data_IF_587651258903
#
_entry.id   IF_587651258903
#
_cell.length_a   1.000
_cell.length_b   1.000
_cell.length_c   1.000
_cell.angle_alpha   90.00
_cell.angle_beta   90.00
_cell.angle_gamma   90.00
#
_symmetry.space_group_name_H-M   'P 1'
#
loop_
_entity.id
_entity.type
_entity.pdbx_description
1 polymer ?
#
# COMPACT_ATOMS: atom_id res chain seq x y z
N UNK A 1 -12.80 47.96 6.05
CA UNK A 1 -12.30 47.79 7.66
C UNK A 1 -13.07 46.37 8.46
N UNK A 2 -12.30 45.55 8.83
CA UNK A 2 -12.64 44.79 9.71
C UNK A 2 -11.84 44.26 10.92
N UNK A 3 -12.06 44.33 12.32
CA UNK A 3 -11.14 44.17 13.18
C UNK A 3 -9.78 43.22 13.70
N UNK A 4 -8.88 43.82 13.60
CA UNK A 4 -7.78 43.18 14.54
C UNK A 4 -7.51 43.08 15.71
N UNK A 5 -8.04 42.59 16.25
CA UNK A 5 -7.78 42.39 17.85
C UNK A 5 -7.15 40.98 18.48
N UNK A 6 -5.90 40.73 18.45
CA UNK A 6 -4.96 39.43 19.39
C UNK A 6 -5.30 40.02 20.05
N UNK A 7 -5.58 39.30 21.61
CA UNK A 7 -4.38 39.88 22.70
C UNK A 7 -6.05 39.19 23.92
N UNK A 8 -6.13 38.86 24.90
CA UNK A 8 -4.63 37.89 25.67
C UNK A 8 -5.37 37.63 27.06
N UNK A 9 -5.71 36.53 27.64
CA UNK A 9 -6.39 35.94 28.43
C UNK A 9 -4.98 35.13 28.92
N UNK A 10 -4.74 34.92 30.96
CA UNK A 10 -3.81 34.80 31.68
C UNK A 10 -3.88 33.59 31.77
N UNK A 11 -3.10 32.91 32.03
CA UNK A 11 -2.55 32.04 32.85
C UNK A 11 -3.09 31.45 34.07
N UNK A 12 -2.88 30.02 35.11
CA UNK A 12 -1.99 29.52 35.42
C UNK A 12 -1.48 27.77 35.29
N UNK A 13 -0.16 27.72 35.09
CA UNK A 13 1.11 27.43 36.10
C UNK A 13 0.57 26.15 36.92
N UNK A 14 1.21 24.95 36.63
CA UNK A 14 1.39 24.06 37.58
C UNK A 14 2.88 22.81 36.65
N UNK A 15 3.36 23.38 36.93
CA UNK A 15 4.25 22.21 37.95
C UNK A 15 4.36 20.99 38.01
N UNK A 16 4.59 19.87 36.78
CA UNK A 16 5.22 19.10 37.57
C UNK A 16 6.26 18.54 36.78
N UNK A 17 7.78 18.67 37.62
CA UNK A 17 8.70 18.49 37.47
C UNK A 17 9.59 17.05 37.83
N UNK A 18 9.75 15.94 37.22
CA UNK A 18 10.09 14.84 38.28
C UNK A 18 10.72 13.56 36.63
N UNK A 19 11.42 13.59 35.89
CA UNK A 19 12.12 12.63 35.35
C UNK A 19 13.85 13.03 34.90
N UNK A 20 14.66 12.94 36.21
CA UNK A 20 15.98 13.29 36.55
C UNK A 20 16.05 11.09 36.60
N UNK A 21 16.76 10.88 35.71
CA UNK A 21 17.25 9.18 35.56
C UNK A 21 18.24 9.48 34.74
N UNK A 22 19.22 10.22 34.26
CA UNK A 22 20.59 9.92 33.93
C UNK A 22 21.67 9.21 34.57
N UNK A 23 21.63 7.66 34.11
CA UNK A 23 23.07 7.42 34.72
C UNK A 23 23.34 6.68 32.76
N UNK A 24 24.53 7.09 33.10
CA UNK A 24 25.44 6.90 31.68
C UNK A 24 25.84 4.91 31.66
N UNK A 25 25.98 4.51 30.71
CA UNK A 25 27.68 3.92 29.95
C UNK A 25 27.15 2.96 28.84
N UNK A 26 27.82 3.53 28.12
CA UNK A 26 28.46 2.14 27.15
C UNK A 26 29.72 1.57 27.72
N UNK A 27 30.20 0.36 27.84
CA UNK A 27 31.11 -0.45 27.74
C UNK A 27 30.56 -1.70 27.08
N UNK A 28 31.55 -2.53 26.35
CA UNK A 28 31.46 -3.62 25.63
C UNK A 28 31.65 -4.87 26.56
N UNK A 29 30.84 -6.01 26.58
CA UNK A 29 31.81 -6.75 26.52
C UNK A 29 30.97 -8.41 25.65
N UNK A 30 31.66 -9.55 25.41
CA UNK A 30 30.79 -10.39 24.42
C UNK A 30 31.20 -11.55 25.51
N UNK A 31 30.41 -12.44 25.63
CA UNK A 31 30.51 -13.67 25.90
C UNK A 31 29.64 -14.87 25.91
N UNK A 32 29.77 -15.84 25.09
CA UNK A 32 28.95 -16.97 25.11
C UNK A 32 28.14 -17.96 26.59
N UNK A 33 27.11 -18.69 26.13
CA UNK A 33 27.21 -19.82 26.87
C UNK A 33 25.32 -19.77 26.88
N UNK A 34 24.85 -20.76 26.30
CA UNK A 34 24.68 -21.80 26.17
C UNK A 34 24.00 -22.91 27.27
N UNK A 35 22.76 -23.54 26.69
CA UNK A 35 22.21 -24.98 27.57
C UNK A 35 20.89 -24.69 28.79
N UNK A 36 19.70 -24.51 28.34
CA UNK A 36 19.37 -26.01 28.31
C UNK A 36 17.84 -26.32 28.65
N UNK A 37 17.01 -27.36 27.87
CA UNK A 37 15.97 -27.95 27.71
C UNK A 37 15.60 -28.02 29.28
N UNK A 38 13.91 -27.39 28.94
CA UNK A 38 12.80 -28.18 30.30
C UNK A 38 11.51 -28.39 29.43
N UNK A 39 11.60 -29.26 28.99
CA UNK A 39 9.87 -30.12 28.53
C UNK A 39 9.33 -30.17 29.99
N UNK A 40 8.05 -30.03 30.24
CA UNK A 40 7.14 -30.81 31.37
C UNK A 40 5.75 -29.97 30.81
N UNK A 41 5.21 -30.91 30.77
CA UNK A 41 3.60 -31.20 30.24
C UNK A 41 2.74 -31.65 31.91
N UNK A 42 1.82 -30.87 31.32
CA UNK A 42 0.57 -31.13 32.77
C UNK A 42 -0.36 -31.19 31.85
N UNK A 43 -1.44 -32.05 31.70
CA UNK A 43 -2.38 -31.90 31.47
C UNK A 43 -3.80 -32.03 32.50
N UNK A 44 -5.15 -31.63 31.86
CA UNK A 44 -6.02 -31.26 32.63
C UNK A 44 -7.19 -30.71 31.93
N UNK A 45 -7.84 -31.79 30.78
CA UNK A 45 -8.80 -32.39 30.86
C UNK A 45 -10.39 -31.43 31.35
N UNK A 46 -11.01 -30.53 30.21
CA UNK A 46 -12.32 -30.43 30.88
C UNK A 46 -13.39 -29.74 28.73
N UNK A 47 -13.00 -30.71 27.88
CA UNK A 47 -14.28 -31.43 27.50
C UNK A 47 -15.99 -30.86 28.35
N UNK A 48 -16.12 -29.81 27.40
CA UNK A 48 -17.63 -30.54 26.76
C UNK A 48 -17.59 -30.16 25.60
N UNK A 49 -18.20 -31.61 24.77
CA UNK A 49 -18.16 -31.64 23.73
C UNK A 49 -19.78 -31.52 23.40
N UNK A 50 -20.18 -30.18 22.65
CA UNK A 50 -21.23 -30.56 21.61
C UNK A 50 -21.13 -30.89 19.98
N UNK A 51 -21.61 -32.25 20.29
CA UNK A 51 -21.67 -33.29 18.88
C UNK A 51 -22.69 -32.91 18.55
N UNK A 52 -22.89 -31.88 16.65
CA UNK A 52 -23.96 -31.92 15.84
C UNK A 52 -23.24 -32.90 14.84
N UNK A 53 -23.89 -34.20 14.69
CA UNK A 53 -23.49 -35.12 13.64
C UNK A 53 -23.82 -33.94 12.35
N UNK A 54 -22.97 -33.76 11.04
CA UNK A 54 -23.74 -33.94 10.50
C UNK A 54 -22.76 -34.83 9.16
N UNK A 55 -23.73 -35.61 8.37
CA UNK A 55 -23.45 -37.14 7.63
C UNK A 55 -22.49 -36.39 6.12
N UNK A 56 -21.91 -37.37 6.15
CA UNK A 56 -20.84 -36.95 4.69
C UNK A 56 -21.16 -38.31 4.32
N UNK A 57 -20.79 -38.89 2.94
CA UNK A 57 -20.86 -37.78 1.74
C UNK A 57 -21.43 -38.34 0.22
N UNK A 58 -21.22 -37.32 -0.38
CA UNK A 58 -21.45 -38.00 -1.54
C UNK A 58 -20.68 -36.71 -3.03
N UNK A 59 -19.97 -37.32 -3.99
CA UNK A 59 -18.52 -36.59 -4.67
C UNK A 59 -19.20 -35.61 -5.71
N UNK A 60 -18.10 -35.13 -6.38
CA UNK A 60 -17.97 -34.35 -7.83
C UNK A 60 -18.57 -34.07 -8.59
N UNK A 61 -18.06 -32.53 -9.06
CA UNK A 61 -18.34 -32.22 -10.37
C UNK A 61 -17.45 -30.72 -10.85
N UNK A 62 -16.20 -31.16 -10.98
CA UNK A 62 -15.63 -29.97 -11.36
C UNK A 62 -15.57 -30.09 -12.61
N UNK A 63 -16.34 -29.34 -13.28
CA UNK A 63 -15.76 -29.12 -14.84
C UNK A 63 -15.18 -27.74 -14.82
N UNK A 64 -13.87 -28.18 -15.21
CA UNK A 64 -13.26 -27.10 -15.85
C UNK A 64 -13.07 -27.17 -17.28
N UNK A 65 -13.02 -25.84 -17.96
CA UNK A 65 -13.15 -25.26 -19.06
C UNK A 65 -11.11 -25.71 -19.62
N UNK A 66 -11.10 -27.05 -20.31
CA UNK A 66 -9.99 -27.27 -21.18
C UNK A 66 -10.13 -26.32 -21.89
N UNK A 67 -9.08 -25.08 -22.11
CA UNK A 67 -8.39 -24.57 -23.08
C UNK A 67 -7.49 -25.18 -23.69
N UNK A 68 -7.48 -25.76 -24.72
CA UNK A 68 -6.36 -26.19 -25.91
C UNK A 68 -5.14 -25.79 -26.13
N UNK A 69 -4.22 -26.00 -25.51
CA UNK A 69 -3.08 -25.00 -26.36
C UNK A 69 -2.25 -25.80 -27.68
N UNK A 70 -2.25 -24.83 -28.51
CA UNK A 70 -2.34 -24.68 -29.85
C UNK A 70 -0.84 -24.92 -30.15
N UNK A 71 0.54 -26.28 -30.77
CA UNK A 71 1.47 -25.75 -30.90
C UNK A 71 2.11 -24.63 -32.09
N UNK A 72 3.18 -23.93 -31.84
CA UNK A 72 3.98 -22.93 -32.29
C UNK A 72 4.64 -23.70 -33.54
N UNK A 73 4.85 -22.71 -34.89
CA UNK A 73 6.37 -22.59 -35.17
C UNK A 73 6.12 -20.78 -35.70
N UNK A 74 7.35 -20.12 -36.24
CA UNK A 74 8.72 -19.97 -35.93
C UNK A 74 9.12 -18.32 -35.46
N UNK A 75 10.51 -18.25 -35.32
CA UNK A 75 10.82 -16.95 -35.12
C UNK A 75 11.18 -16.27 -36.13
N UNK A 76 11.02 -15.16 -36.67
CA UNK A 76 11.90 -14.30 -37.71
C UNK A 76 12.42 -13.02 -37.42
N UNK A 77 13.71 -13.05 -37.07
CA UNK A 77 15.04 -11.56 -37.51
C UNK A 77 14.57 -10.20 -36.67
N UNK A 78 15.84 -10.14 -36.35
CA UNK A 78 16.36 -8.64 -35.91
C UNK A 78 16.21 -7.75 -36.69
N UNK A 79 15.72 -6.39 -36.74
CA UNK A 79 16.58 -4.94 -37.71
C UNK A 79 16.40 -4.07 -36.61
N UNK A 80 17.92 -4.45 -36.21
CA UNK A 80 18.29 -2.60 -35.18
C UNK A 80 18.27 -1.03 -36.35
N UNK A 81 17.17 -0.27 -36.37
CA UNK A 81 17.14 0.47 -37.29
C UNK A 81 17.53 2.07 -36.45
N UNK A 82 18.49 2.71 -36.40
CA UNK A 82 19.30 4.16 -35.80
C UNK A 82 17.70 4.86 -35.67
N UNK A 83 17.30 4.99 -33.67
CA UNK A 83 16.08 5.40 -33.81
C UNK A 83 16.71 7.32 -33.88
N UNK A 84 15.89 8.03 -34.81
CA UNK A 84 16.14 9.47 -34.34
C UNK A 84 15.75 10.37 -33.55
N UNK A 85 16.56 11.28 -32.91
CA UNK A 85 16.51 11.63 -31.76
C UNK A 85 14.78 12.31 -31.36
N UNK A 86 13.72 11.45 -30.05
CA UNK A 86 12.89 11.44 -30.04
C UNK A 86 12.37 12.95 -29.59
N UNK A 87 12.56 14.15 -29.99
CA UNK A 87 12.08 14.84 -29.83
C UNK A 87 10.42 15.12 -28.80
N UNK A 88 10.65 14.79 -27.59
CA UNK A 88 9.45 14.57 -26.64
C UNK A 88 8.42 15.30 -27.16
N UNK A 89 6.92 14.75 -27.03
CA UNK A 89 5.83 15.44 -27.65
C UNK A 89 5.55 16.53 -26.50
N UNK A 90 5.14 17.83 -27.29
CA UNK A 90 4.35 18.67 -26.10
C UNK A 90 3.26 17.99 -25.12
N UNK A 91 3.30 18.89 -24.02
CA UNK A 91 2.03 18.03 -22.84
C UNK A 91 0.89 18.70 -22.66
N UNK A 92 0.35 18.07 -23.68
CA UNK A 92 -1.25 18.20 -23.71
C UNK A 92 -1.55 17.79 -22.20
N UNK A 93 -2.27 18.91 -21.25
CA UNK A 93 -2.58 19.08 -20.23
C UNK A 93 -2.06 17.69 -19.35
N UNK A 94 -1.06 17.84 -19.08
CA UNK A 94 0.25 17.27 -18.65
C UNK A 94 -0.45 15.96 -17.53
N UNK A 95 -0.32 14.44 -18.27
CA UNK A 95 -0.18 13.24 -16.83
C UNK A 95 -0.26 14.09 -15.59
N UNK A 96 1.48 14.71 -15.31
CA UNK A 96 1.24 15.29 -14.51
C UNK A 96 0.40 16.53 -13.46
N UNK A 97 -0.45 16.77 -14.71
CA UNK A 97 -1.38 18.39 -14.20
C UNK A 97 -2.52 17.66 -13.57
N UNK A 98 -2.73 16.69 -14.66
CA UNK A 98 -4.21 15.68 -14.02
C UNK A 98 -3.77 14.61 -12.48
N UNK A 99 -2.54 14.36 -12.39
CA UNK A 99 -2.32 14.00 -11.35
C UNK A 99 -2.28 14.98 -9.79
N UNK A 100 -1.77 15.88 -10.18
CA UNK A 100 -1.61 16.94 -9.52
C UNK A 100 -3.08 17.72 -9.41
N UNK A 101 -3.42 17.42 -9.84
CA UNK A 101 -5.27 18.21 -9.61
C UNK A 101 -5.71 17.39 -8.40
N UNK A 102 -5.66 16.14 -8.70
CA UNK A 102 -5.76 14.72 -8.40
C UNK A 102 -5.50 14.68 -6.59
N UNK A 103 -4.20 14.76 -6.71
CA UNK A 103 -3.52 14.63 -5.18
C UNK A 103 -3.85 15.44 -4.74
N UNK A 104 -3.93 17.18 -5.09
CA UNK A 104 -4.54 18.17 -4.61
C UNK A 104 -6.29 17.78 -3.63
N UNK A 105 -6.23 17.50 -4.74
CA UNK A 105 -8.50 17.39 -3.94
C UNK A 105 -8.39 15.89 -3.09
N UNK A 106 -7.85 15.01 -3.34
CA UNK A 106 -8.25 13.49 -2.33
C UNK A 106 -7.29 13.89 -1.43
N UNK A 107 -6.53 14.25 -1.08
CA UNK A 107 -5.24 14.34 0.28
C UNK A 107 -4.87 15.51 0.42
N UNK A 108 -4.91 16.86 -0.11
CA UNK A 108 -4.60 17.91 -0.15
C UNK A 108 -2.71 17.26 -0.15
N UNK A 109 -2.40 16.61 -1.29
CA UNK A 109 -0.73 16.37 -1.66
C UNK A 109 -0.38 15.66 -0.54
N UNK A 110 -1.23 14.95 0.24
CA UNK A 110 -0.83 14.12 1.78
C UNK A 110 -0.52 12.57 1.18
N UNK A 111 0.46 12.49 0.93
CA UNK A 111 1.38 10.87 0.70
C UNK A 111 1.11 9.73 1.68
N UNK A 112 0.99 10.46 2.98
CA UNK A 112 0.63 9.63 4.51
C UNK A 112 -1.24 9.57 4.26
N UNK A 113 -1.78 10.02 3.52
CA UNK A 113 -3.32 10.21 4.10
C UNK A 113 -4.11 8.56 4.24
N UNK A 114 -5.06 8.58 5.09
CA UNK A 114 -5.43 7.72 5.15
C UNK A 114 -7.25 8.23 5.22
N UNK A 115 -8.25 7.96 4.55
CA UNK A 115 -9.65 8.40 4.84
C UNK A 115 -10.14 7.97 5.83
N UNK A 116 -11.15 7.95 6.27
CA UNK A 116 -11.80 8.06 7.59
C UNK A 116 -12.51 6.40 8.48
N UNK A 117 -12.67 6.16 7.12
CA UNK A 117 -12.77 4.41 7.22
C UNK A 117 -11.61 3.36 7.04
N UNK A 118 -10.34 4.36 6.75
CA UNK A 118 -9.11 3.01 6.53
C UNK A 118 -8.97 2.09 5.22
N UNK A 119 -10.25 2.51 4.40
CA UNK A 119 -9.93 1.55 3.27
C UNK A 119 -9.30 2.17 1.82
N UNK A 120 -9.28 3.91 1.74
CA UNK A 120 -8.66 4.69 0.86
C UNK A 120 -7.81 5.48 1.28
N UNK A 121 -6.05 4.62 0.84
CA UNK A 121 -4.75 4.82 1.63
C UNK A 121 -4.40 6.14 0.03
N UNK A 122 -3.32 6.94 0.68
CA UNK A 122 -1.89 7.89 0.18
C UNK A 122 -2.26 8.90 -0.49
N UNK A 123 -1.97 9.52 -1.01
CA UNK A 123 -2.03 10.90 -1.74
C UNK A 123 -3.49 11.12 -2.96
N UNK A 124 -3.48 9.72 -3.19
CA UNK A 124 -4.47 9.56 -4.73
C UNK A 124 -6.29 8.61 -3.98
N UNK A 125 -5.75 8.46 -2.31
CA UNK A 125 -7.30 8.14 -2.26
C UNK A 125 -7.39 6.63 -2.50
N UNK A 126 -6.09 5.58 -3.21
CA UNK A 126 -6.53 4.24 -3.69
C UNK A 126 -6.60 3.14 -2.65
N UNK A 127 -8.06 2.49 -3.07
CA UNK A 127 -7.81 1.37 -2.11
C UNK A 127 -7.00 -0.06 -2.29
N UNK A 128 -6.56 -0.61 -1.21
CA UNK A 128 -5.85 -2.14 -1.59
C UNK A 128 -5.98 -2.66 -2.86
N UNK A 129 -7.10 -3.15 -2.90
CA UNK A 129 -7.19 -4.43 -4.36
C UNK A 129 -6.70 -3.78 -5.63
N UNK A 130 -7.15 -1.88 -5.53
CA UNK A 130 -7.03 -1.49 -6.84
C UNK A 130 -5.74 -1.11 -7.43
N UNK A 131 -4.93 -0.95 -6.16
CA UNK A 131 -3.52 -0.60 -5.60
C UNK A 131 -2.86 -2.05 -6.53
N UNK A 132 -2.91 -2.86 -5.47
CA UNK A 132 -2.48 -4.10 -6.05
C UNK A 132 -2.30 -4.65 -7.86
N UNK A 133 -3.93 -4.83 -8.15
CA UNK A 133 -4.27 -5.06 -9.29
C UNK A 133 -3.36 -4.18 -10.47
N UNK A 134 -3.65 -2.74 -10.00
CA UNK A 134 -2.93 -1.70 -11.16
C UNK A 134 -0.79 -2.29 -10.83
N UNK A 135 -0.34 -2.30 -9.75
CA UNK A 135 0.99 -2.37 -9.67
C UNK A 135 1.18 -4.08 -10.45
N UNK A 136 0.21 -5.71 -10.29
CA UNK A 136 0.80 -6.50 -10.90
C UNK A 136 0.62 -6.40 -12.57
N UNK A 137 -0.29 -5.24 -12.77
CA UNK A 137 -0.48 -5.08 -14.62
C UNK A 137 0.89 -4.23 -14.91
N UNK A 138 1.46 -3.48 -14.21
CA UNK A 138 2.73 -3.14 -14.59
C UNK A 138 4.34 -3.62 -14.12
N UNK A 139 3.72 -4.80 -14.16
CA UNK A 139 5.07 -5.76 -13.54
C UNK A 139 5.90 -4.91 -12.38
N UNK A 140 5.36 -4.48 -11.10
CA UNK A 140 6.21 -3.39 -10.44
C UNK A 140 5.21 -5.09 -9.26
N UNK A 141 5.81 -5.62 -9.11
CA UNK A 141 5.48 -6.87 -8.24
C UNK A 141 5.73 -6.40 -6.27
N UNK A 142 6.88 -5.67 -6.41
CA UNK A 142 7.34 -5.16 -5.19
C UNK A 142 6.75 -4.69 -4.66
N UNK A 143 5.39 -3.27 -4.74
CA UNK A 143 4.36 -3.01 -4.88
C UNK A 143 3.06 -3.40 -4.23
N UNK A 144 2.76 -4.62 -4.62
CA UNK A 144 1.80 -5.80 -4.64
C UNK A 144 2.07 -5.98 -3.34
N UNK A 145 0.87 -5.92 -2.56
CA UNK A 145 0.55 -5.88 -1.11
C UNK A 145 1.04 -5.10 -0.03
N UNK A 146 1.96 -3.86 -0.84
CA UNK A 146 2.54 -2.69 0.07
C UNK A 146 0.67 -2.02 0.23
N UNK A 147 0.94 -1.08 1.17
CA UNK A 147 -0.79 -0.28 1.34
C UNK A 147 0.03 1.30 0.80
N UNK A 148 -0.64 1.93 0.10
CA UNK A 148 -0.34 3.29 -1.02
C UNK A 148 0.18 4.19 -0.20
N UNK A 149 -0.74 3.92 1.06
CA UNK A 149 0.43 5.37 2.56
C UNK A 149 1.16 4.76 3.10
N UNK A 150 1.83 3.77 2.76
CA UNK A 150 3.07 3.44 2.71
C UNK A 150 4.37 3.23 1.83
N UNK A 151 3.95 3.45 0.88
CA UNK A 151 4.19 3.16 -0.44
C UNK A 151 5.08 4.60 -1.15
N UNK A 152 6.44 5.12 -1.38
CA UNK A 152 7.16 6.21 -2.08
C UNK A 152 6.35 6.97 -1.93
N UNK A 153 6.50 8.28 -2.20
CA UNK A 153 5.74 9.11 -3.40
C UNK A 153 5.93 8.76 -4.74
N UNK A 154 7.01 8.32 -5.32
CA UNK A 154 7.42 8.13 -6.42
C UNK A 154 6.58 6.76 -7.26
N UNK A 155 6.40 5.97 -6.18
CA UNK A 155 5.54 4.95 -6.65
C UNK A 155 4.18 4.99 -6.35
N UNK A 156 3.42 5.90 -5.80
CA UNK A 156 2.27 6.02 -5.81
C UNK A 156 1.54 7.08 -6.66
N UNK A 157 2.63 8.07 -7.34
CA UNK A 157 2.80 8.97 -8.43
C UNK A 157 2.78 7.69 -9.89
N UNK A 158 3.90 6.82 -9.64
CA UNK A 158 3.27 5.65 -10.75
C UNK A 158 2.69 4.75 -10.79
N UNK A 159 1.95 4.37 -9.91
CA UNK A 159 0.82 3.76 -9.94
C UNK A 159 -0.56 4.37 -10.44
N UNK A 160 -0.49 5.45 -9.79
CA UNK A 160 -1.93 6.35 -10.31
C UNK A 160 -1.90 6.88 -11.38
N UNK A 161 -0.72 6.81 -12.23
CA UNK A 161 -0.41 6.93 -13.48
C UNK A 161 -1.00 6.11 -14.23
N UNK A 162 -0.33 4.94 -14.21
CA UNK A 162 -1.07 3.66 -14.91
C UNK A 162 -2.32 3.41 -14.18
N UNK A 163 -2.89 3.53 -13.51
CA UNK A 163 -4.87 3.43 -13.10
C UNK A 163 -5.06 4.58 -13.89
N UNK A 164 -4.66 6.07 -14.28
CA UNK A 164 -5.26 6.63 -14.90
C UNK A 164 -5.05 6.29 -17.06
N UNK A 165 -4.01 5.63 -17.21
CA UNK A 165 -4.08 5.52 -18.55
C UNK A 165 -4.93 4.16 -18.83
N UNK A 166 -4.98 3.33 -17.68
CA UNK A 166 -5.73 1.89 -17.60
C UNK A 166 -6.88 2.53 -17.80
N UNK A 167 -7.48 3.14 -17.16
CA UNK A 167 -8.97 3.58 -16.64
C UNK A 167 -9.70 4.99 -16.95
N UNK A 168 -9.03 6.04 -17.31
CA UNK A 168 -9.11 7.60 -17.63
C UNK A 168 -8.75 8.07 -16.49
N UNK A 169 -10.32 8.95 -16.02
CA UNK A 169 -10.66 9.71 -15.15
C UNK A 169 -11.40 8.93 -13.60
N UNK A 170 -12.13 7.92 -14.31
CA UNK A 170 -13.16 7.11 -14.10
C UNK A 170 -12.93 6.97 -12.46
N UNK A 171 -11.53 6.37 -12.13
CA UNK A 171 -11.51 6.43 -10.61
C UNK A 171 -11.61 7.34 -9.50
N UNK A 172 -11.34 9.03 -9.96
CA UNK A 172 -11.54 9.87 -9.38
C UNK A 172 -12.82 10.94 -9.71
N UNK A 173 -14.03 10.30 -10.07
CA UNK A 173 -15.42 10.90 -10.59
C UNK A 173 -15.05 11.94 -11.91
N UNK A 174 -13.74 11.96 -12.69
CA UNK A 174 -14.34 12.43 -13.63
C UNK A 174 -14.02 13.96 -13.47
N UNK A 175 -13.62 14.63 -12.78
CA UNK A 175 -13.28 16.15 -11.84
C UNK A 175 -12.32 17.15 -12.28
N UNK A 176 -11.19 16.29 -12.36
CA UNK A 176 -10.16 16.89 -12.73
C UNK A 176 -9.45 16.76 -14.18
N UNK A 177 -9.86 17.65 -14.73
CA UNK A 177 -9.90 17.50 -16.39
C UNK A 177 -10.27 19.17 -16.86
#
# INVERSE_FOLDING_TARGET
>A
MIALIVTLACLPLLVVDMFQGSTSSATETASSTDSSLVVSSLSTEESTTTTVAVTVPAPVTTMAPATTIAPRPAQTTTTTAPRPPVTAPPVVKSDEEFLACVRLRESRNNYASVDSTGTFLGAYQIYQGGWDSVAGRISRLDLVGVPPNQASPADQDAVALAMYRFYGRAPWGGICG
#
